data_IF_174530164729
#
_entry.id   IF_174530164729
#
_cell.length_a   1.000
_cell.length_b   1.000
_cell.length_c   1.000
_cell.angle_alpha   90.00
_cell.angle_beta   90.00
_cell.angle_gamma   90.00
#
_symmetry.space_group_name_H-M   'P 1'
#
loop_
_entity.id
_entity.type
_entity.pdbx_description
1 polymer ?
#
# COMPACT_ATOMS: atom_id res chain seq x y z
N UNK A 1 0.21 6.63 37.57
CA UNK A 1 0.77 6.77 36.99
C UNK A 1 2.00 6.87 37.71
N UNK A 2 3.52 5.96 37.95
CA UNK A 2 4.48 5.80 38.02
C UNK A 2 5.52 6.18 38.10
N UNK A 3 5.88 7.41 37.82
CA UNK A 3 7.13 8.14 37.32
C UNK A 3 8.39 7.69 38.01
N UNK A 4 8.18 7.69 39.44
CA UNK A 4 9.45 8.01 40.17
C UNK A 4 9.81 6.29 40.47
N UNK A 5 9.18 5.74 39.86
CA UNK A 5 9.24 4.32 39.53
C UNK A 5 10.21 3.74 38.06
N UNK A 6 10.04 4.47 37.34
CA UNK A 6 10.70 4.19 35.68
C UNK A 6 12.37 4.28 35.65
N UNK A 7 12.93 3.25 35.85
CA UNK A 7 14.54 3.75 35.31
C UNK A 7 15.10 3.81 34.23
N UNK A 8 14.51 3.47 33.32
CA UNK A 8 14.70 3.45 31.47
C UNK A 8 13.25 3.75 30.76
N UNK A 9 13.29 5.00 29.83
CA UNK A 9 12.15 4.24 28.72
C UNK A 9 12.28 4.62 27.38
N UNK A 10 12.43 4.67 26.13
CA UNK A 10 12.52 4.12 25.16
C UNK A 10 10.88 4.26 24.46
N UNK A 11 10.36 5.32 23.56
CA UNK A 11 8.94 4.90 22.85
C UNK A 11 9.12 5.49 21.80
N UNK A 12 9.04 4.37 20.76
CA UNK A 12 9.03 4.05 18.91
C UNK A 12 8.06 3.97 18.20
N UNK A 13 7.41 4.65 17.53
CA UNK A 13 5.97 5.03 16.93
C UNK A 13 5.30 5.55 18.33
N UNK A 14 5.62 6.80 18.79
CA UNK A 14 4.66 7.57 19.32
C UNK A 14 3.61 7.97 18.93
N UNK A 15 2.52 8.11 19.35
CA UNK A 15 1.26 8.96 19.60
C UNK A 15 0.93 9.34 20.67
N UNK A 16 0.37 11.15 20.08
CA UNK A 16 0.24 11.96 21.07
C UNK A 16 -1.35 11.46 20.98
N UNK A 17 -1.41 10.31 22.59
CA UNK A 17 -3.09 10.55 23.17
C UNK A 17 -4.19 10.64 23.02
N UNK A 18 -3.49 12.36 23.69
CA UNK A 18 -4.57 13.44 23.80
C UNK A 18 -5.26 13.77 22.58
N UNK A 19 -4.73 13.75 21.37
CA UNK A 19 -5.69 13.46 20.12
C UNK A 19 -6.48 12.94 19.93
N UNK A 20 -6.46 11.73 20.31
CA UNK A 20 -7.26 10.39 20.00
C UNK A 20 -8.84 10.45 21.14
N UNK A 21 -9.12 11.44 21.82
CA UNK A 21 -9.99 11.93 22.62
C UNK A 21 -11.05 12.61 22.27
N UNK A 22 -10.24 12.95 20.80
CA UNK A 22 -11.15 13.75 19.96
C UNK A 22 -12.35 12.66 18.76
N UNK A 23 -13.41 13.03 18.38
CA UNK A 23 -14.03 12.64 17.30
C UNK A 23 -13.70 12.40 16.79
N UNK A 24 -12.93 11.10 15.97
CA UNK A 24 -12.13 10.61 15.27
C UNK A 24 -10.52 10.77 14.86
N UNK A 25 -9.85 11.87 16.08
CA UNK A 25 -8.95 11.62 16.67
C UNK A 25 -8.04 10.44 16.06
N UNK A 26 -8.59 9.48 16.03
CA UNK A 26 -7.62 8.40 16.18
C UNK A 26 -7.28 8.44 14.97
N UNK A 27 -8.58 8.34 13.69
CA UNK A 27 -8.34 8.13 12.24
C UNK A 27 -7.44 9.23 11.89
N UNK A 28 -7.25 10.37 12.31
CA UNK A 28 -7.02 11.43 11.84
C UNK A 28 -5.33 11.62 12.17
N UNK A 29 -4.70 11.39 13.23
CA UNK A 29 -3.53 11.25 13.71
C UNK A 29 -2.74 10.18 13.55
N UNK A 30 -3.14 8.70 13.85
CA UNK A 30 -2.28 7.40 13.50
C UNK A 30 -2.62 7.17 12.23
N UNK A 31 -4.11 7.44 11.34
CA UNK A 31 -3.87 6.67 9.95
C UNK A 31 -4.00 7.92 8.41
N UNK A 32 -3.85 9.38 9.01
CA UNK A 32 -3.84 10.72 7.97
C UNK A 32 -2.66 10.57 7.14
N UNK A 33 -1.48 9.72 7.72
CA UNK A 33 -0.26 9.88 6.89
C UNK A 33 -0.49 8.83 5.93
N UNK A 34 -1.04 7.90 5.65
CA UNK A 34 -1.35 6.84 4.97
C UNK A 34 -1.20 6.97 3.22
N UNK A 35 -1.94 8.45 3.05
CA UNK A 35 -1.63 8.83 1.41
C UNK A 35 -0.11 9.27 1.10
N UNK A 36 0.18 10.27 2.66
CA UNK A 36 1.86 10.78 2.19
C UNK A 36 2.74 9.52 2.15
N UNK A 37 2.45 8.67 3.31
CA UNK A 37 3.20 7.11 2.81
C UNK A 37 3.48 6.68 1.67
N UNK A 38 1.96 6.54 1.47
CA UNK A 38 2.13 5.95 -0.20
C UNK A 38 3.05 6.60 -1.11
N UNK A 39 2.30 7.82 -1.08
CA UNK A 39 2.66 9.16 -2.36
C UNK A 39 4.16 9.37 -2.48
N UNK A 40 4.45 9.86 -1.25
CA UNK A 40 5.98 10.47 -1.61
C UNK A 40 6.92 9.46 -0.69
N UNK A 41 6.45 8.27 -0.25
CA UNK A 41 7.29 7.28 0.06
C UNK A 41 7.51 6.34 -1.03
N UNK A 42 6.28 4.93 -1.44
CA UNK A 42 6.36 4.41 -1.79
C UNK A 42 6.14 4.48 -3.32
N UNK A 43 5.16 5.39 -3.55
CA UNK A 43 5.41 5.60 -5.20
C UNK A 43 6.43 6.25 -5.68
N UNK A 44 6.87 7.49 -4.64
CA UNK A 44 8.27 8.48 -5.20
C UNK A 44 9.28 7.36 -5.01
N UNK A 45 9.72 6.52 -4.21
CA UNK A 45 11.00 5.43 -3.99
C UNK A 45 11.07 4.64 -5.23
N UNK A 46 10.00 4.02 -5.72
CA UNK A 46 9.84 2.84 -6.72
C UNK A 46 10.07 4.15 -8.35
N UNK A 47 10.34 5.28 -8.08
CA UNK A 47 10.63 6.08 -9.68
C UNK A 47 12.16 6.12 -9.25
N UNK A 48 12.28 6.49 -7.89
CA UNK A 48 13.52 6.44 -7.37
C UNK A 48 14.77 5.30 -7.92
N UNK A 49 14.37 4.41 -7.19
CA UNK A 49 14.56 2.67 -7.51
C UNK A 49 14.57 2.41 -9.49
N UNK A 50 14.24 2.84 -9.97
CA UNK A 50 14.38 3.06 -11.54
C UNK A 50 13.41 1.10 -11.79
N UNK A 51 13.08 1.50 -13.40
CA UNK A 51 12.68 0.25 -13.64
C UNK A 51 13.32 -1.05 -13.50
N UNK A 52 14.50 -0.95 -12.64
CA UNK A 52 15.50 -2.59 -12.84
C UNK A 52 15.07 -3.06 -11.47
N UNK A 53 14.48 -2.15 -10.61
CA UNK A 53 14.07 -2.25 -8.88
C UNK A 53 12.53 -2.09 -8.78
N UNK A 54 12.23 -1.66 -9.73
CA UNK A 54 10.37 -1.64 -9.40
C UNK A 54 10.10 -1.81 -10.47
N UNK A 55 9.12 -2.56 -10.47
CA UNK A 55 7.61 -2.92 -11.57
C UNK A 55 6.97 -2.21 -12.21
N UNK A 56 6.34 -1.13 -11.45
CA UNK A 56 5.54 -0.25 -11.42
C UNK A 56 6.22 1.38 -12.39
N UNK A 57 7.73 1.40 -12.29
CA UNK A 57 8.67 2.53 -13.01
C UNK A 57 9.09 2.19 -14.20
N UNK A 58 8.73 0.47 -14.89
CA UNK A 58 8.20 0.12 -16.27
C UNK A 58 7.60 1.38 -17.28
N UNK A 59 8.55 1.67 -18.11
CA UNK A 59 7.16 2.77 -18.96
C UNK A 59 6.35 1.79 -20.11
N UNK A 60 5.25 1.85 -20.18
CA UNK A 60 4.13 0.91 -21.13
C UNK A 60 3.66 1.79 -22.45
N UNK A 61 4.55 3.16 -22.59
CA UNK A 61 4.54 3.72 -24.00
C UNK A 61 5.81 4.44 -24.52
N UNK A 62 6.99 3.55 -23.82
CA UNK A 62 8.62 4.07 -24.01
C UNK A 62 8.87 5.76 -23.79
N UNK A 63 7.98 5.83 -22.64
CA UNK A 63 8.31 7.18 -22.28
C UNK A 63 8.41 6.96 -20.62
N UNK A 64 9.39 7.64 -20.15
CA UNK A 64 9.53 7.61 -18.36
C UNK A 64 8.38 8.12 -17.77
N UNK A 65 8.32 7.16 -16.56
CA UNK A 65 7.22 7.13 -15.78
C UNK A 65 7.39 8.16 -14.92
N UNK A 66 6.97 9.09 -13.72
CA UNK A 66 6.34 10.28 -13.58
C UNK A 66 5.91 10.05 -12.17
N UNK A 67 6.00 10.54 -10.87
CA UNK A 67 5.35 10.31 -9.65
C UNK A 67 3.66 10.80 -9.94
N UNK A 68 3.47 11.66 -10.57
CA UNK A 68 1.93 12.31 -10.86
C UNK A 68 1.26 10.94 -11.60
N UNK A 69 2.10 10.32 -13.03
CA UNK A 69 1.36 9.63 -13.56
C UNK A 69 1.26 8.21 -13.10
N UNK A 70 2.03 7.71 -11.91
CA UNK A 70 1.45 6.51 -11.05
C UNK A 70 0.94 6.87 -9.72
N UNK A 71 0.32 8.07 -9.63
CA UNK A 71 -0.52 8.61 -8.52
C UNK A 71 -2.23 8.18 -9.51
N UNK A 72 -2.41 9.17 -10.62
CA UNK A 72 -3.08 8.93 -11.37
C UNK A 72 -3.29 7.50 -11.85
N UNK A 73 -2.52 6.86 -12.39
CA UNK A 73 -2.35 5.12 -12.57
C UNK A 73 -3.51 4.25 -11.87
N UNK A 74 -3.32 4.38 -10.54
CA UNK A 74 -2.94 3.97 -9.01
C UNK A 74 -4.32 4.09 -8.39
N UNK A 75 -4.52 5.53 -8.73
CA UNK A 75 -6.13 6.21 -8.33
C UNK A 75 -6.99 5.07 -8.99
N UNK A 76 -6.99 5.69 -10.58
CA UNK A 76 -7.61 4.81 -11.64
C UNK A 76 -7.85 3.30 -11.19
N UNK A 77 -7.03 2.63 -11.04
CA UNK A 77 -6.74 1.05 -10.78
C UNK A 77 -7.23 0.57 -9.62
N UNK A 78 -7.81 1.66 -8.68
CA UNK A 78 -8.74 1.20 -7.25
C UNK A 78 -9.90 1.81 -7.89
N UNK A 79 -10.09 2.68 -8.13
CA UNK A 79 -11.52 3.37 -8.49
C UNK A 79 -12.31 1.78 -9.22
N UNK A 80 -11.26 1.27 -10.66
CA UNK A 80 -12.44 0.43 -10.97
C UNK A 80 -12.49 -0.76 -10.11
N UNK A 81 -11.56 -0.92 -8.92
CA UNK A 81 -12.17 -2.07 -8.23
C UNK A 81 -13.18 -1.71 -7.07
N UNK A 82 -13.74 -0.41 -7.41
CA UNK A 82 -15.14 -0.31 -6.55
C UNK A 82 -15.49 -0.31 -7.38
N UNK A 83 -16.13 -0.23 -8.87
CA UNK A 83 -16.83 -0.64 -9.34
C UNK A 83 -17.31 -1.89 -9.88
N UNK A 84 -16.20 -2.71 -9.72
CA UNK A 84 -15.76 -3.82 -10.41
C UNK A 84 -14.43 -4.64 -9.64
N UNK A 85 -15.10 -6.13 -8.93
CA UNK A 85 -14.08 -6.78 -8.50
C UNK A 85 -12.85 -7.85 -9.50
N UNK A 86 -11.90 -7.98 -9.76
CA UNK A 86 -11.30 -8.44 -10.71
C UNK A 86 -11.46 -10.17 -10.18
N UNK A 87 -11.21 -11.11 -10.87
CA UNK A 87 -11.08 -12.37 -10.95
C UNK A 87 -10.01 -12.74 -9.95
N UNK A 88 -10.00 -13.78 -9.26
CA UNK A 88 -8.49 -13.91 -8.96
C UNK A 88 -8.90 -15.56 -9.41
N UNK A 89 -7.52 -16.65 -9.34
CA UNK A 89 -7.68 -17.97 -9.20
C UNK A 89 -6.06 -18.11 -8.80
N UNK A 90 -6.25 -19.32 -7.64
CA UNK A 90 -4.73 -20.18 -7.63
C UNK A 90 -5.24 -21.55 -7.34
N UNK A 91 -3.94 -22.12 -7.82
CA UNK A 91 -4.85 -24.09 -7.29
C UNK A 91 -5.01 -24.31 -5.80
N UNK A 92 -4.05 -23.50 -4.86
CA UNK A 92 -4.93 -23.52 -3.67
C UNK A 92 -5.89 -23.63 -2.83
N UNK A 93 -6.14 -22.57 -2.94
CA UNK A 93 -7.48 -21.90 -2.79
C UNK A 93 -9.09 -21.62 -3.72
N UNK A 94 -8.35 -21.90 -5.10
CA UNK A 94 -9.69 -21.95 -5.88
C UNK A 94 -9.76 -20.42 -6.43
N UNK A 95 -11.14 -20.00 -6.55
CA UNK A 95 -11.50 -19.02 -7.28
C UNK A 95 -11.78 -18.13 -6.13
N UNK A 96 -10.96 -17.11 -6.22
CA UNK A 96 -11.13 -15.73 -4.99
C UNK A 96 -11.62 -14.44 -5.73
N UNK A 97 -11.14 -13.50 -5.62
CA UNK A 97 -11.91 -11.86 -5.93
C UNK A 97 -11.15 -10.74 -5.55
N UNK A 98 -10.57 -9.85 -6.06
CA UNK A 98 -9.54 -9.06 -5.98
C UNK A 98 -10.75 -7.98 -5.77
N UNK A 99 -11.01 -7.75 -4.04
CA UNK A 99 -11.52 -6.25 -3.87
C UNK A 99 -10.72 -5.11 -3.54
N UNK A 100 -11.59 -4.12 -4.16
CA UNK A 100 -11.16 -2.65 -3.15
C UNK A 100 -10.59 -2.76 -1.94
N UNK A 101 -11.37 -3.00 -1.36
CA UNK A 101 -11.14 -3.17 0.63
C UNK A 101 -10.01 -3.89 0.79
N UNK A 102 -9.54 -5.31 0.06
CA UNK A 102 -8.56 -6.03 0.19
C UNK A 102 -7.23 -5.47 -0.30
N UNK A 103 -7.32 -4.82 -1.44
CA UNK A 103 -6.14 -4.44 -1.71
C UNK A 103 -5.97 -3.02 -1.16
N UNK A 104 -6.61 -2.03 -0.96
CA UNK A 104 -6.90 -1.43 0.34
C UNK A 104 -5.28 -1.23 1.48
N UNK A 105 -6.22 -2.71 2.01
CA UNK A 105 -5.09 -3.47 3.62
C UNK A 105 -4.20 -4.44 2.88
N UNK A 106 -4.24 -4.38 2.07
CA UNK A 106 -2.38 -5.14 1.19
C UNK A 106 -1.52 -3.64 1.05
N UNK A 107 -2.05 -2.60 0.89
CA UNK A 107 -1.09 -1.57 0.66
C UNK A 107 -1.15 -0.55 1.65
N UNK A 108 -1.94 -0.46 2.41
CA UNK A 108 -1.83 -0.06 4.03
C UNK A 108 -1.05 -0.93 4.78
N UNK A 109 -0.89 -2.54 5.28
CA UNK A 109 0.31 -3.72 5.71
C UNK A 109 1.41 -3.37 5.27
N UNK A 110 1.68 -3.10 3.25
CA UNK A 110 3.15 -3.08 3.14
C UNK A 110 3.48 -1.64 3.41
N UNK A 111 3.02 -0.43 3.53
CA UNK A 111 3.52 0.58 3.73
C UNK A 111 3.97 1.16 5.42
N UNK A 112 3.90 0.00 6.11
CA UNK A 112 4.60 -0.84 7.30
C UNK A 112 6.11 -1.06 7.47
N UNK A 113 6.75 -1.87 6.06
CA UNK A 113 7.67 -2.21 5.76
C UNK A 113 7.87 -2.65 4.55
N UNK A 114 8.83 -1.42 4.19
CA UNK A 114 9.68 -1.08 2.69
C UNK A 114 10.28 -2.80 2.14
N UNK A 115 10.30 -3.41 2.79
CA UNK A 115 10.55 -5.14 2.43
C UNK A 115 9.72 -5.57 1.46
N UNK A 116 8.13 -5.22 1.91
CA UNK A 116 7.33 -5.77 1.27
C UNK A 116 6.90 -4.64 -0.14
N UNK A 117 7.63 -3.55 -0.49
CA UNK A 117 7.60 -2.80 -1.71
C UNK A 117 7.46 -3.24 -2.87
N UNK A 118 9.09 -3.76 -3.13
CA UNK A 118 8.87 -4.76 -4.23
C UNK A 118 7.79 -5.59 -4.61
N UNK A 119 7.47 -6.63 -3.48
CA UNK A 119 6.08 -7.15 -4.12
C UNK A 119 4.67 -6.60 -4.30
N UNK A 120 4.72 -5.44 -3.62
CA UNK A 120 3.62 -4.80 -3.37
C UNK A 120 3.42 -4.00 -4.97
N UNK A 121 5.17 -3.48 -5.59
CA UNK A 121 4.72 -2.97 -7.11
C UNK A 121 4.31 -3.98 -8.01
N UNK A 122 4.93 -5.12 -7.72
CA UNK A 122 4.85 -6.38 -8.86
C UNK A 122 3.41 -6.09 -9.06
N UNK A 123 2.68 -6.65 -7.79
CA UNK A 123 0.86 -6.65 -7.92
C UNK A 123 0.51 -5.78 -8.61
N UNK A 124 0.64 -4.53 -8.23
CA UNK A 124 0.10 -3.53 -8.93
C UNK A 124 0.12 -3.29 -10.19
N UNK A 125 1.51 -3.56 -10.81
CA UNK A 125 1.86 -3.70 -11.85
C UNK A 125 1.15 -4.84 -13.02
N UNK A 126 0.97 -6.12 -12.54
CA UNK A 126 0.10 -7.35 -13.08
C UNK A 126 -1.18 -6.77 -13.02
N UNK A 127 -1.96 -5.83 -12.23
CA UNK A 127 -3.55 -5.73 -12.11
C UNK A 127 -3.72 -4.95 -12.77
N UNK A 128 -2.59 -3.85 -13.22
CA UNK A 128 -2.57 -2.96 -14.64
C UNK A 128 -2.81 -3.81 -15.70
N UNK A 129 -1.84 -5.01 -15.82
CA UNK A 129 -2.36 -5.76 -17.05
C UNK A 129 -2.91 -6.80 -17.13
N UNK A 130 -4.21 -6.95 -16.16
CA UNK A 130 -5.62 -7.67 -15.72
C UNK A 130 -5.33 -9.25 -15.81
N UNK A 131 -3.72 -9.36 -15.08
CA UNK A 131 -2.87 -10.59 -14.44
C UNK A 131 -3.66 -10.66 -13.31
N UNK A 132 -4.21 -10.95 -12.25
CA UNK A 132 -4.74 -10.84 -11.08
C UNK A 132 -3.85 -12.35 -10.04
N UNK A 133 -2.75 -12.91 -10.62
CA UNK A 133 -2.31 -14.39 -9.99
C UNK A 133 -2.30 -13.95 -8.71
N UNK A 134 -0.70 -12.88 -8.64
CA UNK A 134 0.11 -12.66 -7.47
C UNK A 134 -0.49 -11.82 -6.56
N UNK A 135 -1.74 -11.15 -6.88
CA UNK A 135 -3.10 -10.53 -5.79
C UNK A 135 -3.28 -11.58 -4.96
N UNK A 136 -4.04 -12.57 -6.10
CA UNK A 136 -4.63 -13.44 -5.38
C UNK A 136 -4.32 -14.78 -4.64
N UNK A 137 -2.84 -14.98 -4.79
CA UNK A 137 -1.83 -15.80 -3.80
C UNK A 137 -1.48 -15.19 -2.57
N UNK A 138 -1.52 -13.53 -2.52
CA UNK A 138 -1.16 -12.43 -1.84
C UNK A 138 -2.66 -12.54 -0.64
N UNK A 139 -3.81 -12.98 -1.19
CA UNK A 139 -5.05 -12.66 -0.15
C UNK A 139 -5.08 -14.06 1.01
N UNK A 140 -4.08 -15.04 0.30
CA UNK A 140 -4.58 -16.66 1.03
C UNK A 140 -2.96 -16.53 2.67
N UNK A 141 -1.89 -15.64 2.79
CA UNK A 141 -1.18 -15.36 3.31
C UNK A 141 -1.74 -14.23 4.60
#
# INVERSE_FOLDING_TARGET
MYPGSVGRMISDGTEYVRDHCLLGGFGWTALGSGIDARNDGFLAECINAGREHCALAQPRNSKSVSVDELKIRMESLLESLVERSIPGYTESSGPSSITYSAMVDIIYASLYNAETWPRLAQILYDLELGNSTLAAATLEE
#
